data_IF_272283569079
#
_entry.id   IF_272283569079
#
_cell.length_a   1.000
_cell.length_b   1.000
_cell.length_c   1.000
_cell.angle_alpha   90.00
_cell.angle_beta   90.00
_cell.angle_gamma   90.00
#
_symmetry.space_group_name_H-M   'P 1'
#
loop_
_entity.id
_entity.type
_entity.pdbx_description
1 polymer ?
#
# COMPACT_ATOMS: atom_id res chain seq x y z
N UNK A 1 -8.07 -18.07 20.44
CA UNK A 1 -7.41 -17.20 20.88
C UNK A 1 -7.04 -16.30 22.20
N UNK A 2 -8.60 -16.50 22.95
CA UNK A 2 -7.80 -16.30 24.55
C UNK A 2 -7.24 -17.17 25.11
N UNK A 3 -7.54 -18.43 24.91
CA UNK A 3 -6.67 -19.55 25.45
C UNK A 3 -4.78 -19.24 24.58
N UNK A 4 -4.70 -18.58 23.48
CA UNK A 4 -3.54 -18.56 22.70
C UNK A 4 -2.92 -17.51 23.41
N UNK A 5 -3.46 -16.24 23.49
CA UNK A 5 -2.87 -15.06 24.52
C UNK A 5 -1.93 -15.50 25.43
N UNK A 6 -2.60 -16.77 26.73
CA UNK A 6 -1.79 -17.00 27.91
C UNK A 6 -0.65 -17.90 27.32
N UNK A 7 -0.68 -18.70 26.20
CA UNK A 7 0.47 -19.42 25.64
C UNK A 7 1.66 -18.65 24.97
N UNK A 8 0.98 -17.49 24.55
CA UNK A 8 1.98 -16.80 23.81
C UNK A 8 2.23 -15.54 24.88
N UNK A 9 1.96 -15.15 25.59
CA UNK A 9 2.53 -14.26 26.95
C UNK A 9 3.47 -15.39 27.85
N UNK A 10 3.19 -16.89 28.23
CA UNK A 10 3.76 -17.99 29.10
C UNK A 10 5.65 -17.82 27.97
N UNK A 11 5.52 -17.82 26.63
CA UNK A 11 6.21 -17.59 25.52
C UNK A 11 6.84 -16.55 25.83
N UNK A 12 6.77 -15.07 25.87
CA UNK A 12 7.66 -13.77 26.53
C UNK A 12 7.41 -13.42 27.69
N UNK A 13 7.58 -14.26 28.49
CA UNK A 13 7.52 -14.39 29.96
C UNK A 13 7.14 -13.29 30.76
N UNK A 14 5.35 -12.86 30.19
CA UNK A 14 4.94 -12.07 30.37
C UNK A 14 4.20 -12.63 31.61
N UNK A 15 3.57 -11.92 33.06
CA UNK A 15 2.91 -12.37 34.28
C UNK A 15 1.18 -12.44 33.61
N UNK A 16 0.93 -13.67 33.93
CA UNK A 16 -0.74 -13.39 33.21
C UNK A 16 -1.46 -14.09 34.78
N UNK A 17 -1.01 -13.39 36.10
CA UNK A 17 -1.78 -13.77 37.27
C UNK A 17 -3.36 -12.47 37.55
N UNK A 18 -4.31 -12.92 37.09
CA UNK A 18 -5.17 -11.86 37.55
C UNK A 18 -5.47 -11.91 38.86
N UNK A 19 -4.96 -11.17 40.02
CA UNK A 19 -4.71 -11.23 41.39
C UNK A 19 -6.41 -10.65 41.41
N UNK A 20 -7.64 -11.99 42.78
CA UNK A 20 -8.42 -12.01 42.67
C UNK A 20 -8.58 -11.00 44.19
N UNK A 21 -9.45 -9.97 44.21
CA UNK A 21 -9.94 -9.37 45.55
C UNK A 21 -10.99 -9.91 45.30
N UNK A 22 -11.33 -9.97 46.99
CA UNK A 22 -12.59 -10.40 47.76
C UNK A 22 -13.84 -9.42 47.90
N UNK A 23 -14.87 -9.82 46.53
CA UNK A 23 -16.53 -8.13 46.79
C UNK A 23 -17.05 -8.81 47.78
N UNK A 24 -17.10 -7.29 48.62
CA UNK A 24 -18.02 -7.01 49.44
C UNK A 24 -19.50 -6.96 48.73
N UNK A 25 -20.15 -7.73 49.05
CA UNK A 25 -21.46 -7.18 48.23
C UNK A 25 -22.93 -6.65 50.07
N UNK A 26 -23.37 -5.64 49.53
CA UNK A 26 -24.46 -5.78 50.57
C UNK A 26 -25.15 -6.61 50.58
N UNK A 27 -26.26 -6.89 52.15
CA UNK A 27 -27.33 -7.90 51.88
C UNK A 27 -28.34 -7.64 51.35
N UNK A 28 -28.33 -8.33 50.23
CA UNK A 28 -30.02 -8.40 49.49
C UNK A 28 -31.15 -9.00 50.41
N UNK A 29 -32.35 -8.22 50.01
CA UNK A 29 -33.50 -8.29 50.74
C UNK A 29 -34.30 -9.30 49.51
N UNK A 30 -35.78 -9.58 49.90
CA UNK A 30 -35.99 -10.60 49.64
C UNK A 30 -36.83 -10.14 47.70
N UNK A 31 -37.19 -8.66 48.12
CA UNK A 31 -38.05 -7.89 47.02
C UNK A 31 -37.12 -6.89 46.42
N UNK A 32 -36.02 -7.52 46.53
CA UNK A 32 -35.00 -7.03 45.42
C UNK A 32 -34.43 -7.08 43.94
N UNK A 33 -34.94 -6.15 43.04
CA UNK A 33 -34.62 -6.64 41.77
C UNK A 33 -33.25 -6.58 41.95
N UNK A 34 -32.79 -7.59 41.00
CA UNK A 34 -31.21 -7.93 41.22
C UNK A 34 -30.59 -6.61 40.77
N UNK A 35 -29.92 -5.25 41.28
CA UNK A 35 -29.07 -4.14 40.64
C UNK A 35 -27.67 -4.45 40.00
N UNK A 36 -27.95 -4.33 38.82
CA UNK A 36 -26.74 -4.30 38.00
C UNK A 36 -25.36 -4.82 38.31
N UNK A 37 -25.60 -6.01 38.37
CA UNK A 37 -24.60 -6.91 38.92
C UNK A 37 -23.28 -7.01 37.67
N UNK A 38 -22.79 -5.95 37.71
CA UNK A 38 -21.51 -5.67 36.69
C UNK A 38 -20.64 -6.64 37.27
N UNK A 39 -20.39 -7.62 35.79
CA UNK A 39 -19.23 -8.43 35.58
C UNK A 39 -17.97 -8.40 35.83
N UNK A 40 -17.69 -7.98 37.56
CA UNK A 40 -16.63 -7.42 38.56
C UNK A 40 -15.03 -9.42 38.13
N UNK A 41 -15.22 -10.25 37.13
CA UNK A 41 -14.39 -10.69 36.84
C UNK A 41 -13.23 -10.40 36.66
N UNK A 42 -12.01 -10.49 36.98
CA UNK A 42 -10.92 -9.58 36.20
C UNK A 42 -10.54 -10.07 34.76
N UNK A 43 -10.62 -11.31 34.36
CA UNK A 43 -10.63 -11.85 33.58
C UNK A 43 -11.64 -11.04 32.67
N UNK A 44 -12.75 -11.41 32.53
CA UNK A 44 -14.24 -11.15 31.90
C UNK A 44 -13.98 -9.33 31.38
N UNK A 45 -13.89 -8.91 32.84
CA UNK A 45 -14.02 -7.10 32.66
C UNK A 45 -12.49 -6.94 31.51
N UNK A 46 -11.09 -7.11 31.73
CA UNK A 46 -10.29 -7.09 30.98
C UNK A 46 -10.75 -7.64 29.70
N UNK A 47 -10.98 -8.60 29.22
CA UNK A 47 -11.70 -8.77 27.81
C UNK A 47 -12.74 -7.96 27.35
N UNK A 48 -13.65 -7.41 27.87
CA UNK A 48 -14.67 -6.45 27.70
C UNK A 48 -13.74 -5.35 27.04
N UNK A 49 -12.99 -4.43 28.59
CA UNK A 49 -12.41 -3.69 28.66
C UNK A 49 -10.98 -3.23 28.17
N UNK A 50 -10.25 -4.29 27.58
CA UNK A 50 -9.11 -3.98 26.90
C UNK A 50 -8.55 -4.94 25.60
N UNK A 51 -9.20 -6.26 25.69
CA UNK A 51 -8.77 -7.01 24.99
C UNK A 51 -9.60 -7.08 23.70
N UNK A 52 -11.37 -7.08 23.63
CA UNK A 52 -11.63 -6.77 22.69
C UNK A 52 -11.38 -5.23 21.73
N UNK A 53 -11.52 -3.96 22.31
CA UNK A 53 -11.10 -2.72 22.26
C UNK A 53 -9.96 -2.56 21.43
N UNK A 54 -8.84 -3.42 21.84
CA UNK A 54 -7.24 -3.82 21.30
C UNK A 54 -7.35 -4.36 19.44
N UNK A 55 -8.34 -5.46 19.39
CA UNK A 55 -8.27 -6.40 18.27
C UNK A 55 -9.43 -5.32 17.51
N UNK A 56 -10.34 -4.54 17.95
CA UNK A 56 -11.44 -3.39 17.44
C UNK A 56 -10.71 -2.64 16.44
N UNK A 57 -9.55 -1.84 17.10
CA UNK A 57 -8.44 -0.97 16.60
C UNK A 57 -7.80 -1.38 15.84
N UNK A 58 -6.91 -2.70 15.90
CA UNK A 58 -5.90 -3.27 15.13
C UNK A 58 -6.61 -3.81 14.08
N UNK A 59 -8.27 -4.25 14.03
CA UNK A 59 -8.76 -4.67 12.44
C UNK A 59 -9.86 -3.03 11.67
N UNK A 60 -9.74 -2.10 12.48
CA UNK A 60 -9.87 -0.95 12.23
C UNK A 60 -8.73 -0.75 11.53
N UNK A 61 -7.62 -0.80 12.43
CA UNK A 61 -6.61 0.16 11.62
C UNK A 61 -6.40 -0.62 10.11
N UNK A 62 -5.94 -1.94 10.02
CA UNK A 62 -5.47 -2.78 9.05
C UNK A 62 -6.93 -2.26 7.82
N UNK A 63 -7.85 -2.66 8.52
CA UNK A 63 -8.97 -2.04 7.27
C UNK A 63 -8.95 -0.72 6.41
N UNK A 64 -8.81 0.45 7.51
CA UNK A 64 -8.63 1.70 7.00
C UNK A 64 -6.93 2.08 6.31
N UNK A 65 -6.12 1.08 6.60
CA UNK A 65 -4.73 0.97 5.69
C UNK A 65 -5.16 0.83 4.08
N UNK A 66 -5.90 -0.67 4.32
CA UNK A 66 -6.38 -1.48 3.17
C UNK A 66 -7.21 -0.53 2.15
N UNK A 67 -7.96 0.65 2.62
CA UNK A 67 -9.30 1.15 1.72
C UNK A 67 -8.77 1.76 0.87
N UNK A 68 -7.93 2.24 0.40
CA UNK A 68 -7.60 2.82 -0.60
C UNK A 68 -7.20 2.13 -1.70
N UNK A 69 -6.36 0.87 -1.11
CA UNK A 69 -6.23 -0.64 -2.21
C UNK A 69 -7.16 -1.17 -2.65
N UNK A 70 -8.53 -1.28 -1.77
CA UNK A 70 -9.57 -2.02 -2.25
C UNK A 70 -10.19 -1.03 -3.11
N UNK A 71 -10.54 0.24 -3.19
CA UNK A 71 -10.57 1.23 -4.08
C UNK A 71 -10.18 1.04 -5.33
N UNK A 72 -9.04 0.94 -5.55
CA UNK A 72 -7.88 0.99 -7.07
C UNK A 72 -8.35 -0.36 -7.29
N UNK A 73 -8.09 -1.63 -6.82
CA UNK A 73 -8.80 -2.65 -7.41
C UNK A 73 -9.65 -3.12 -7.23
N UNK A 74 -10.86 -2.21 -6.99
CA UNK A 74 -12.82 -2.21 -7.55
C UNK A 74 -12.39 -1.64 -8.68
N UNK A 75 -12.02 -0.59 -9.14
CA UNK A 75 -11.66 0.09 -10.35
C UNK A 75 -11.38 -0.74 -11.24
N UNK A 76 -10.33 -0.99 -11.03
CA UNK A 76 -9.40 -2.19 -12.11
C UNK A 76 -9.99 -3.81 -11.92
N UNK A 77 -11.16 -3.85 -11.58
CA UNK A 77 -11.14 -5.22 -11.18
C UNK A 77 -12.23 -5.96 -12.56
N UNK A 78 -12.73 -4.42 -13.36
CA UNK A 78 -13.32 -5.11 -14.62
C UNK A 78 -12.24 -5.55 -16.14
N UNK A 79 -11.46 -4.91 -15.92
CA UNK A 79 -9.95 -4.92 -16.78
C UNK A 79 -8.95 -5.97 -16.37
N UNK A 80 -9.61 -6.95 -15.47
CA UNK A 80 -8.74 -8.39 -15.21
C UNK A 80 -9.32 -9.61 -16.13
N UNK A 81 -8.29 -10.22 -17.14
CA UNK A 81 -8.73 -11.25 -18.76
C UNK A 81 -9.93 -12.07 -18.18
N UNK A 82 -9.86 -12.78 -17.10
CA UNK A 82 -10.83 -13.67 -16.34
C UNK A 82 -12.05 -12.73 -16.15
N UNK A 83 -12.03 -11.02 -15.57
CA UNK A 83 -13.61 -11.01 -15.29
C UNK A 83 -14.21 -10.08 -16.75
N UNK A 84 -13.09 -10.07 -17.64
CA UNK A 84 -13.62 -9.47 -19.01
C UNK A 84 -13.81 -10.71 -19.86
N UNK A 85 -13.61 -12.16 -19.84
CA UNK A 85 -14.32 -13.16 -19.99
C UNK A 85 -15.69 -13.42 -19.47
N UNK A 86 -15.82 -13.30 -18.24
CA UNK A 86 -17.18 -13.58 -17.47
C UNK A 86 -18.23 -12.62 -17.41
N UNK A 87 -17.50 -11.29 -17.68
CA UNK A 87 -18.71 -9.92 -17.45
C UNK A 87 -19.41 -9.73 -18.62
N UNK A 88 -21.07 -9.20 -18.47
CA UNK A 88 -21.71 -9.10 -19.77
C UNK A 88 -21.25 -7.62 -19.97
N UNK A 89 -21.41 -7.33 -21.74
CA UNK A 89 -21.22 -6.44 -22.28
C UNK A 89 -21.48 -5.20 -21.39
N UNK A 90 -22.85 -5.05 -20.76
CA UNK A 90 -23.60 -3.72 -20.54
C UNK A 90 -22.65 -3.57 -19.08
N UNK A 91 -22.01 -4.41 -18.22
CA UNK A 91 -21.41 -4.17 -16.79
C UNK A 91 -20.40 -3.61 -17.34
N UNK A 92 -19.81 -3.94 -18.60
CA UNK A 92 -17.89 -3.58 -19.03
C UNK A 92 -18.27 -2.27 -19.41
N UNK A 93 -19.37 -1.83 -20.33
CA UNK A 93 -19.60 -0.60 -20.76
C UNK A 93 -20.02 0.47 -19.85
N UNK A 94 -20.45 -0.02 -18.61
CA UNK A 94 -21.00 0.67 -17.52
C UNK A 94 -19.40 1.14 -16.60
N UNK A 95 -18.71 -0.07 -16.26
CA UNK A 95 -17.31 -0.40 -15.25
C UNK A 95 -16.36 0.60 -16.52
N UNK A 96 -16.19 0.77 -17.89
CA UNK A 96 -15.12 1.29 -19.03
C UNK A 96 -15.61 2.85 -18.64
N UNK A 97 -16.86 3.40 -18.88
CA UNK A 97 -17.42 4.62 -19.28
C UNK A 97 -16.96 5.07 -17.72
N UNK A 98 -17.59 5.08 -16.52
CA UNK A 98 -17.14 5.26 -14.77
C UNK A 98 -15.36 5.11 -15.06
N UNK A 99 -14.69 4.68 -15.29
CA UNK A 99 -13.15 4.46 -15.03
C UNK A 99 -12.91 5.71 -16.23
N UNK A 100 -13.35 6.04 -17.45
CA UNK A 100 -12.98 6.55 -18.57
C UNK A 100 -13.17 8.19 -17.94
N UNK A 101 -14.38 8.45 -17.15
CA UNK A 101 -14.65 9.47 -16.55
C UNK A 101 -13.60 9.87 -15.70
N UNK A 102 -13.23 8.83 -14.58
CA UNK A 102 -12.05 9.20 -13.27
C UNK A 102 -10.95 9.34 -13.58
N UNK A 103 -10.51 8.61 -14.90
CA UNK A 103 -8.68 8.77 -15.48
C UNK A 103 -8.89 10.07 -16.93
N UNK A 104 -9.76 10.87 -16.65
CA UNK A 104 -10.12 11.69 -17.84
C UNK A 104 -9.13 12.35 -18.63
N UNK A 105 -7.91 12.56 -17.84
CA UNK A 105 -6.64 13.14 -18.44
C UNK A 105 -5.90 12.05 -19.24
N UNK A 106 -6.06 10.89 -18.74
CA UNK A 106 -5.03 9.67 -19.58
C UNK A 106 -6.13 8.86 -20.50
N UNK A 107 -7.04 8.84 -20.42
CA UNK A 107 -7.55 7.99 -20.81
C UNK A 107 -9.30 8.23 -21.81
N UNK A 108 -9.22 7.99 -23.14
CA UNK A 108 -9.76 8.84 -23.83
C UNK A 108 -11.33 8.00 -23.71
N UNK A 109 -12.19 8.55 -24.24
CA UNK A 109 -13.68 8.34 -24.58
C UNK A 109 -13.96 7.01 -24.89
N UNK A 110 -13.01 6.47 -26.19
CA UNK A 110 -12.46 5.72 -27.01
C UNK A 110 -12.45 4.14 -26.30
N UNK A 111 -11.72 4.61 -24.95
CA UNK A 111 -11.41 3.41 -24.45
C UNK A 111 -12.92 2.26 -24.33
N UNK A 112 -13.87 2.80 -24.03
CA UNK A 112 -14.83 1.52 -23.82
C UNK A 112 -15.31 0.59 -25.29
N UNK A 113 -14.83 1.49 -26.59
CA UNK A 113 -14.56 0.71 -27.58
C UNK A 113 -13.11 -0.36 -27.93
N UNK A 114 -12.54 0.14 -27.35
CA UNK A 114 -11.27 -0.59 -27.11
C UNK A 114 -11.15 -1.83 -26.19
N UNK A 115 -11.99 -1.70 -25.05
CA UNK A 115 -12.12 -3.02 -24.61
C UNK A 115 -13.14 -3.87 -25.01
N UNK A 116 -14.17 -3.17 -25.53
CA UNK A 116 -15.51 -4.71 -26.26
C UNK A 116 -14.20 -5.23 -27.29
N UNK A 117 -13.88 -4.60 -28.15
CA UNK A 117 -13.02 -5.15 -29.20
C UNK A 117 -11.63 -6.07 -28.90
N UNK A 118 -11.08 -5.56 -27.68
CA UNK A 118 -10.04 -6.43 -26.74
C UNK A 118 -10.54 -7.86 -26.69
N UNK A 119 -12.35 -8.07 -25.56
CA UNK A 119 -12.99 -8.53 -25.19
C UNK A 119 -13.03 -10.16 -26.44
N UNK A 120 -13.26 -9.67 -27.57
CA UNK A 120 -13.21 -10.83 -28.66
C UNK A 120 -11.57 -11.43 -28.57
N UNK A 121 -10.49 -10.90 -28.41
CA UNK A 121 -9.47 -11.22 -28.30
C UNK A 121 -9.10 -12.11 -27.61
N UNK A 122 -9.36 -11.28 -25.96
CA UNK A 122 -9.28 -12.32 -24.85
C UNK A 122 -9.59 -13.72 -24.90
N UNK A 123 -11.42 -13.79 -25.51
CA UNK A 123 -11.82 -14.54 -25.53
C UNK A 123 -11.38 -15.73 -26.26
N UNK A 124 -10.28 -16.05 -27.00
CA UNK A 124 -9.55 -16.69 -27.89
C UNK A 124 -8.43 -16.92 -27.22
N UNK A 125 -7.52 -16.29 -25.76
CA UNK A 125 -6.78 -16.13 -25.51
C UNK A 125 -6.23 -16.26 -23.80
N UNK A 126 -5.78 -17.42 -23.32
CA UNK A 126 -5.90 -17.79 -21.59
C UNK A 126 -4.55 -17.03 -21.13
N UNK A 127 -4.81 -15.28 -20.78
CA UNK A 127 -4.39 -14.41 -20.19
C UNK A 127 -4.59 -14.59 -18.72
N UNK A 128 -3.74 -15.22 -17.66
CA UNK A 128 -3.90 -14.92 -16.26
C UNK A 128 -3.81 -14.11 -15.72
N UNK A 129 -3.01 -12.76 -16.07
CA UNK A 129 -2.65 -11.89 -14.77
C UNK A 129 -2.88 -10.14 -16.34
N UNK A 130 -2.83 -9.02 -15.64
CA UNK A 130 -3.05 -8.02 -16.30
C UNK A 130 -1.47 -7.74 -16.68
N UNK A 131 -0.69 -8.19 -16.30
CA UNK A 131 0.84 -8.11 -16.74
C UNK A 131 0.66 -8.93 -17.83
N UNK A 132 0.13 -10.31 -18.07
CA UNK A 132 0.29 -11.00 -19.33
C UNK A 132 -0.67 -10.22 -20.36
N UNK A 133 -1.38 -9.50 -20.09
CA UNK A 133 -1.91 -9.05 -21.19
C UNK A 133 -1.40 -7.81 -21.47
N UNK A 134 -1.19 -7.02 -20.65
CA UNK A 134 0.36 -5.77 -21.11
C UNK A 134 1.50 -6.19 -22.00
N UNK A 135 2.03 -7.24 -21.57
CA UNK A 135 3.31 -7.79 -22.53
C UNK A 135 2.96 -8.42 -23.94
N UNK A 136 1.08 -9.22 -23.65
CA UNK A 136 0.98 -9.87 -25.16
C UNK A 136 0.46 -8.66 -25.87
N UNK A 137 0.09 -7.52 -26.13
CA UNK A 137 -0.25 -6.10 -26.46
C UNK A 137 0.89 -5.75 -27.36
N UNK A 138 2.13 -5.43 -26.09
CA UNK A 138 3.44 -5.00 -26.63
C UNK A 138 4.16 -6.26 -27.67
N UNK A 139 4.41 -7.37 -27.41
CA UNK A 139 4.74 -8.73 -28.05
C UNK A 139 3.94 -8.87 -29.55
N UNK A 140 2.56 -8.32 -29.57
CA UNK A 140 1.92 -8.44 -30.71
C UNK A 140 2.10 -6.99 -31.84
N UNK A 141 2.69 -5.97 -31.64
CA UNK A 141 2.84 -4.42 -32.08
C UNK A 141 1.18 -4.20 -31.93
N UNK A 142 0.55 -4.51 -31.17
CA UNK A 142 -1.20 -3.77 -30.62
C UNK A 142 -0.83 -2.87 -30.03
N UNK A 143 -0.01 -2.29 -29.85
CA UNK A 143 0.01 -0.79 -29.03
C UNK A 143 -0.72 0.08 -29.55
N UNK A 144 -0.67 0.13 -31.13
CA UNK A 144 -0.89 1.54 -31.80
C UNK A 144 -2.76 1.30 -31.82
N UNK A 145 -2.91 0.23 -31.87
CA UNK A 145 -4.79 0.00 -31.76
C UNK A 145 -5.03 -0.19 -30.14
N UNK A 146 -4.64 -0.54 -29.30
CA UNK A 146 -5.26 -0.15 -28.15
C UNK A 146 -4.01 0.43 -27.26
N UNK A 147 -4.30 1.79 -27.25
CA UNK A 147 -2.97 2.57 -26.69
C UNK A 147 -4.12 2.81 -25.55
N UNK A 148 -5.06 3.41 -24.70
CA UNK A 148 -6.09 3.33 -23.77
C UNK A 148 -6.07 1.87 -23.05
N UNK A 149 -6.23 0.97 -23.61
CA UNK A 149 -5.91 -0.33 -22.66
C UNK A 149 -4.12 -0.34 -22.11
N UNK A 150 -3.51 -0.22 -22.56
CA UNK A 150 -1.82 -0.32 -22.26
C UNK A 150 -1.63 1.04 -21.21
N UNK A 151 -2.39 2.11 -21.49
CA UNK A 151 -2.39 3.15 -20.21
C UNK A 151 -3.15 3.03 -19.36
N UNK A 152 -4.14 2.14 -19.36
CA UNK A 152 -5.18 1.36 -18.20
C UNK A 152 -3.83 0.54 -17.23
N UNK A 153 -3.11 -0.77 -18.82
CA UNK A 153 -2.39 -1.59 -17.38
C UNK A 153 -1.16 -0.61 -16.76
N UNK A 154 -0.82 0.97 -17.89
CA UNK A 154 0.56 0.62 -16.82
C UNK A 154 -0.29 2.02 -15.81
N UNK A 155 -1.11 2.08 -15.53
CA UNK A 155 -1.57 2.87 -14.41
C UNK A 155 -2.04 1.76 -13.14
N UNK A 156 -2.23 1.05 -13.73
CA UNK A 156 -2.29 -0.16 -12.80
C UNK A 156 -1.32 -1.04 -12.01
N UNK A 157 -0.06 -1.17 -13.26
CA UNK A 157 0.65 -1.56 -13.03
C UNK A 157 2.35 -0.79 -12.09
N UNK A 158 1.92 0.28 -12.25
CA UNK A 158 2.35 1.82 -11.54
C UNK A 158 1.91 2.21 -10.34
N UNK A 159 1.22 2.00 -9.70
CA UNK A 159 0.03 2.48 -8.89
C UNK A 159 1.00 1.63 -7.33
N UNK A 160 1.36 2.66 -6.36
CA UNK A 160 2.47 2.04 -5.48
C UNK A 160 1.73 0.59 -4.73
N UNK A 161 0.73 -0.02 -4.99
CA UNK A 161 -0.36 -0.92 -4.07
C UNK A 161 0.48 -1.55 -2.78
N UNK A 162 1.84 -1.40 -2.88
CA UNK A 162 2.24 -1.72 -1.09
C UNK A 162 3.20 -0.24 -0.88
N UNK A 163 3.05 0.04 0.72
CA UNK A 163 3.86 1.01 1.47
C UNK A 163 5.16 0.11 2.07
N UNK A 164 5.91 -0.78 1.25
CA UNK A 164 6.59 -1.10 1.57
C UNK A 164 7.78 -0.46 0.91
N UNK A 165 7.55 0.34 -0.13
CA UNK A 165 8.66 0.90 -0.87
C UNK A 165 9.04 2.16 -0.45
N UNK A 166 7.87 2.27 0.30
CA UNK A 166 7.80 3.92 0.85
C UNK A 166 8.66 4.03 2.41
N UNK A 167 8.12 2.37 2.76
CA UNK A 167 9.31 1.95 4.34
C UNK A 167 10.69 1.29 4.03
N UNK A 168 10.55 1.04 2.84
CA UNK A 168 11.97 0.45 2.37
C UNK A 168 12.39 2.19 2.61
N UNK A 169 12.11 3.05 1.85
CA UNK A 169 13.13 4.27 1.94
C UNK A 169 13.09 5.30 3.21
N UNK A 170 12.27 4.96 3.87
CA UNK A 170 11.75 5.14 5.35
C UNK A 170 13.00 4.66 6.35
N UNK A 171 13.73 3.47 5.99
CA UNK A 171 14.22 2.82 6.48
C UNK A 171 15.83 3.23 6.41
N UNK A 172 16.36 3.59 4.48
CA UNK A 172 17.23 4.20 4.25
C UNK A 172 17.40 5.28 4.90
N UNK A 173 16.32 6.13 4.61
CA UNK A 173 16.20 7.64 5.43
C UNK A 173 16.87 7.55 6.84
N UNK A 174 16.58 6.74 7.49
CA UNK A 174 16.84 6.46 9.08
C UNK A 174 18.83 6.72 9.48
N UNK A 175 18.91 5.74 8.53
CA UNK A 175 20.70 5.60 8.37
C UNK A 175 21.12 6.84 7.60
N UNK A 176 20.79 7.42 6.78
CA UNK A 176 21.15 8.78 6.74
C UNK A 176 21.13 9.79 7.26
N UNK A 177 19.99 10.20 8.14
CA UNK A 177 19.67 10.96 8.99
C UNK A 177 19.77 10.65 10.47
N UNK A 178 21.33 10.05 10.54
CA UNK A 178 21.43 9.74 12.14
C UNK A 178 21.51 10.89 13.14
N UNK A 179 21.96 10.52 14.43
CA UNK A 179 21.48 11.62 15.41
C UNK A 179 22.72 12.50 15.43
N UNK A 180 24.02 12.37 14.60
CA UNK A 180 24.90 13.12 14.69
C UNK A 180 25.06 13.78 13.07
N UNK A 181 24.38 13.84 12.26
CA UNK A 181 24.10 13.75 10.99
C UNK A 181 22.66 15.04 11.00
N UNK A 182 21.68 15.24 12.24
CA UNK A 182 20.85 16.08 12.48
C UNK A 182 20.39 17.06 11.80
N UNK A 183 21.98 18.09 11.60
CA UNK A 183 22.39 19.68 11.23
C UNK A 183 22.35 19.70 9.57
N UNK A 184 22.14 18.59 8.71
CA UNK A 184 22.24 18.36 7.05
C UNK A 184 20.98 19.53 6.62
N UNK A 185 21.13 20.13 5.60
CA UNK A 185 20.04 20.99 4.98
C UNK A 185 19.19 19.92 4.20
N UNK A 186 17.80 20.77 3.99
CA UNK A 186 17.22 19.37 3.36
C UNK A 186 17.52 19.70 1.81
N UNK A 187 18.00 20.18 1.37
CA UNK A 187 18.35 19.53 -0.34
C UNK A 187 19.59 18.63 0.03
N UNK A 188 20.64 18.52 0.42
CA UNK A 188 21.04 17.94 0.72
C UNK A 188 20.85 16.51 1.00
N UNK A 189 19.97 15.98 1.88
CA UNK A 189 19.38 15.09 2.29
C UNK A 189 18.59 14.42 1.45
N UNK A 190 17.60 14.98 1.13
CA UNK A 190 16.88 14.48 -0.48
C UNK A 190 18.00 13.70 -1.68
N UNK A 191 18.90 15.05 -1.87
CA UNK A 191 20.54 14.15 -2.83
C UNK A 191 20.77 12.97 -2.45
N UNK A 192 21.03 12.97 -1.43
CA UNK A 192 21.68 11.95 -0.78
C UNK A 192 20.99 10.49 -0.67
N UNK A 193 19.97 10.78 0.34
CA UNK A 193 18.28 10.07 0.11
C UNK A 193 18.46 9.32 -1.42
N UNK A 194 18.27 9.79 -2.08
CA UNK A 194 18.27 9.11 -3.73
C UNK A 194 18.88 8.44 -4.39
N UNK A 195 20.40 9.12 -3.48
CA UNK A 195 21.41 8.35 -4.68
C UNK A 195 21.94 6.66 -3.41
N UNK A 196 21.04 6.55 -2.19
CA UNK A 196 21.03 5.41 -1.24
C UNK A 196 19.50 4.44 -1.77
N UNK A 197 18.45 5.38 -2.24
CA UNK A 197 17.55 4.55 -2.59
C UNK A 197 17.61 3.97 -3.89
N UNK A 198 18.12 4.76 -4.93
CA UNK A 198 18.73 4.37 -6.05
C UNK A 198 20.35 3.64 -6.18
N UNK A 199 20.36 2.71 -5.21
CA UNK A 199 21.76 2.33 -4.61
C UNK A 199 22.08 2.15 -6.44
N UNK A 200 21.32 0.82 -7.17
CA UNK A 200 21.71 0.12 -8.17
C UNK A 200 22.39 0.66 -9.30
N UNK A 201 21.76 1.87 -9.83
CA UNK A 201 22.03 2.75 -10.96
C UNK A 201 22.89 3.63 -10.01
N UNK A 202 23.08 3.94 -9.17
CA UNK A 202 24.21 4.82 -8.32
C UNK A 202 25.92 4.04 -8.92
N UNK A 203 25.37 2.87 -8.39
CA UNK A 203 26.84 2.59 -8.40
C UNK A 203 27.30 1.91 -10.37
N UNK A 204 26.25 2.63 -10.95
CA UNK A 204 26.84 2.27 -12.42
C UNK A 204 27.60 3.81 -12.76
N UNK A 205 27.04 5.33 -12.03
CA UNK A 205 27.85 6.75 -12.22
C UNK A 205 29.58 6.43 -12.43
N UNK A 206 30.15 6.51 -13.22
CA UNK A 206 31.52 6.97 -13.42
C UNK A 206 32.43 8.37 -12.74
N UNK A 207 32.66 8.21 -11.06
CA UNK A 207 32.62 8.64 -10.09
C UNK A 207 34.24 9.72 -11.31
N UNK A 208 34.90 9.09 -11.65
CA UNK A 208 36.15 9.86 -12.64
C UNK A 208 35.52 10.99 -13.15
N UNK A 209 34.14 10.73 -14.13
CA UNK A 209 33.54 11.72 -14.78
C UNK A 209 32.93 12.80 -14.42
N UNK A 210 32.43 12.66 -12.98
CA UNK A 210 31.75 13.21 -12.53
C UNK A 210 32.63 14.28 -11.72
N UNK A 211 33.66 14.03 -11.01
CA UNK A 211 34.72 14.88 -10.41
C UNK A 211 35.53 15.57 -11.85
N UNK A 212 35.83 15.09 -12.91
CA UNK A 212 36.52 16.14 -14.13
C UNK A 212 35.27 17.45 -14.58
N UNK A 213 34.08 16.55 -14.47
CA UNK A 213 33.20 17.63 -15.04
C UNK A 213 33.28 18.76 -13.81
N UNK A 214 32.53 18.35 -12.74
CA UNK A 214 32.61 19.39 -11.34
C UNK A 214 34.08 20.33 -11.80
N UNK A 215 35.56 19.79 -11.65
CA UNK A 215 36.49 20.63 -11.64
C UNK A 215 36.36 21.79 -13.14
N UNK A 216 36.03 21.30 -14.08
CA UNK A 216 35.63 21.71 -14.99
C UNK A 216 34.74 22.80 -14.87
N UNK A 217 34.09 23.21 -13.88
CA UNK A 217 32.83 24.25 -13.92
C UNK A 217 33.18 24.65 -13.11
N UNK A 218 33.99 24.81 -12.06
CA UNK A 218 34.77 25.74 -11.39
C UNK A 218 36.07 26.13 -11.23
N UNK A 219 37.07 25.34 -12.33
CA UNK A 219 37.76 26.08 -13.26
C UNK A 219 37.50 27.74 -13.96
N UNK A 220 36.55 27.83 -14.35
CA UNK A 220 36.38 28.90 -14.88
C UNK A 220 35.98 29.78 -14.39
N UNK A 221 35.97 30.03 -13.33
CA UNK A 221 36.22 31.05 -12.12
C UNK A 221 36.98 31.87 -11.90
N UNK A 222 38.04 31.70 -12.19
CA UNK A 222 39.92 32.13 -11.77
C UNK A 222 39.29 33.55 -13.43
N UNK A 223 39.01 34.85 -13.19
CA UNK A 223 39.57 35.24 -13.83
C UNK A 223 41.10 36.13 -13.31
N UNK A 224 42.08 35.76 -14.13
CA UNK A 224 43.26 36.11 -14.20
C UNK A 224 42.91 38.00 -14.63
N UNK A 225 43.47 39.28 -14.07
CA UNK A 225 43.28 40.33 -15.02
C UNK A 225 45.23 40.09 -14.94
N UNK A 226 45.36 40.36 -15.79
CA UNK A 226 47.02 41.08 -16.23
C UNK A 226 47.04 42.20 -15.82
#
# INVERSE_FOLDING_TARGET
IFQDFFTICSKWNIPTDFKTKRQAFAKHYFDEVDGDRRLNTTKDNFKVKVFFPIIDTVLFQIRRRFEGLYEVASTFSFLNPSSLKENNEADIIKASYDFAVKYDIDISSDFTRQVLSFKSIINQIELPNILSMANYIIDNDLSSSFPDIITACSIFLTIPVTVASAERSFSKLKLVKNYLRNTISQERLNNISILNIERERTEELNIDQIINNFANRKARKKNFKI
#
